data_IF_100320680373
#
_entry.id   IF_100320680373
#
_cell.length_a   1.000
_cell.length_b   1.000
_cell.length_c   1.000
_cell.angle_alpha   90.00
_cell.angle_beta   90.00
_cell.angle_gamma   90.00
#
_symmetry.space_group_name_H-M   'P 1'
#
loop_
_entity.id
_entity.type
_entity.pdbx_description
1 polymer ?
#
# COMPACT_ATOMS: atom_id res chain seq x y z
N UNK A 1 23.82 -13.15 0.65
CA UNK A 1 22.26 -12.77 0.90
C UNK A 1 21.63 -12.43 -0.63
N UNK A 2 20.05 -13.06 -0.77
CA UNK A 2 19.18 -12.47 -1.36
C UNK A 2 18.74 -11.39 -1.97
N UNK A 3 18.38 -11.39 -2.94
CA UNK A 3 18.24 -10.31 -3.47
C UNK A 3 16.54 -9.76 -2.91
N UNK A 4 16.34 -8.60 -2.96
CA UNK A 4 14.79 -8.80 -2.60
C UNK A 4 14.11 -7.71 -3.66
N UNK A 5 12.86 -8.37 -3.59
CA UNK A 5 11.93 -7.99 -5.44
C UNK A 5 10.64 -7.04 -4.41
N UNK A 6 10.30 -5.96 -5.20
CA UNK A 6 9.39 -5.00 -4.74
C UNK A 6 8.80 -5.02 -6.29
N UNK A 7 7.61 -5.53 -6.49
CA UNK A 7 6.65 -5.25 -7.47
C UNK A 7 6.12 -3.25 -7.35
N UNK A 8 5.41 -3.19 -8.15
CA UNK A 8 4.88 -1.95 -9.15
C UNK A 8 3.77 -1.46 -7.86
N UNK A 9 3.85 0.11 -7.73
CA UNK A 9 2.96 0.35 -6.88
C UNK A 9 2.80 0.73 -5.51
N UNK A 10 4.21 -0.11 -4.89
CA UNK A 10 3.68 -0.81 -3.21
C UNK A 10 3.96 0.74 -2.58
N UNK A 11 3.18 0.31 -1.21
CA UNK A 11 3.94 1.82 -0.57
C UNK A 11 4.86 0.91 0.80
N UNK A 12 6.46 1.53 0.90
CA UNK A 12 6.96 0.88 2.08
C UNK A 12 6.96 1.65 3.82
N UNK A 13 6.39 1.69 4.25
CA UNK A 13 6.26 2.03 5.38
C UNK A 13 7.38 2.86 6.49
N UNK A 14 7.90 4.05 6.68
CA UNK A 14 9.13 4.39 7.76
C UNK A 14 9.15 3.23 8.63
N UNK A 15 10.55 2.90 8.26
CA UNK A 15 11.54 2.10 9.30
C UNK A 15 11.02 0.59 9.06
N UNK A 16 9.77 0.28 8.14
CA UNK A 16 9.78 -1.28 7.83
C UNK A 16 11.20 -1.68 7.37
N UNK A 17 11.50 -2.99 7.72
CA UNK A 17 12.91 -3.88 7.73
C UNK A 17 12.22 -5.23 6.59
N UNK A 18 12.85 -5.30 5.49
CA UNK A 18 12.63 -6.15 4.25
C UNK A 18 13.61 -7.93 4.48
N UNK A 19 13.20 -8.85 5.09
CA UNK A 19 14.71 -9.63 5.16
C UNK A 19 15.05 -10.04 3.66
N UNK A 20 16.59 -10.42 3.43
CA UNK A 20 17.22 -10.92 2.02
C UNK A 20 15.90 -11.94 1.61
N UNK A 21 15.85 -12.04 0.16
CA UNK A 21 15.66 -13.30 -0.70
C UNK A 21 14.06 -12.79 -0.83
N UNK A 22 12.97 -12.01 -0.07
CA UNK A 22 11.95 -11.57 0.42
C UNK A 22 11.38 -10.87 -1.30
N UNK A 23 10.25 -11.63 -1.83
CA UNK A 23 9.74 -11.04 -2.96
C UNK A 23 8.22 -10.55 -2.42
N UNK A 24 7.94 -9.39 -2.76
CA UNK A 24 6.47 -8.69 -2.90
C UNK A 24 5.67 -8.11 -3.82
N UNK A 25 4.99 -8.83 -4.50
CA UNK A 25 4.27 -8.43 -5.45
C UNK A 25 3.48 -6.75 -5.64
N UNK A 26 2.61 -6.10 -6.62
CA UNK A 26 2.49 -5.06 -6.92
C UNK A 26 1.45 -4.61 -6.04
N UNK A 27 1.25 -3.25 -5.98
CA UNK A 27 0.74 -2.74 -4.69
C UNK A 27 0.63 -3.39 -3.08
N UNK A 28 1.79 -3.84 -2.55
CA UNK A 28 1.48 -4.31 -1.35
C UNK A 28 1.78 -3.11 -0.58
N UNK A 29 1.30 -2.79 0.34
CA UNK A 29 1.51 -2.09 1.48
C UNK A 29 1.80 -2.34 3.14
N UNK A 30 3.45 -1.85 3.18
CA UNK A 30 3.87 -2.75 4.58
C UNK A 30 3.92 -1.34 5.78
N UNK A 31 3.22 -1.73 6.69
CA UNK A 31 3.04 -0.87 7.78
C UNK A 31 4.75 -0.31 7.77
N UNK A 32 3.86 0.87 8.88
CA UNK A 32 5.81 1.66 9.72
C UNK A 32 6.29 0.48 10.30
N UNK A 33 7.41 0.16 10.43
CA UNK A 33 7.88 -0.67 11.80
C UNK A 33 7.89 -1.80 11.34
N UNK A 34 7.17 -2.41 10.23
CA UNK A 34 7.31 -3.68 10.50
C UNK A 34 8.40 -4.73 9.83
N UNK A 35 8.76 -5.85 10.51
CA UNK A 35 9.68 -6.75 10.08
C UNK A 35 9.39 -7.87 8.99
N UNK A 36 9.47 -7.83 7.91
CA UNK A 36 8.71 -8.83 6.65
C UNK A 36 9.91 -9.49 6.32
N UNK A 37 9.51 -11.02 7.02
CA UNK A 37 10.34 -12.18 6.93
C UNK A 37 9.62 -13.00 5.77
N UNK A 38 9.02 -13.08 5.17
CA UNK A 38 8.61 -13.97 3.78
C UNK A 38 7.79 -13.27 2.91
N UNK A 39 7.83 -13.90 1.58
CA UNK A 39 6.94 -13.19 0.73
C UNK A 39 5.64 -13.57 0.80
N UNK A 40 4.93 -11.74 -0.34
CA UNK A 40 3.83 -11.97 -0.16
C UNK A 40 3.26 -11.56 -1.31
N UNK A 41 1.86 -11.84 -2.14
CA UNK A 41 1.14 -11.71 -3.30
C UNK A 41 0.65 -10.00 -3.50
N UNK A 42 0.32 -10.14 -4.86
CA UNK A 42 0.22 -8.68 -4.68
C UNK A 42 -0.95 -7.96 -3.71
N UNK A 43 -1.10 -6.79 -4.05
CA UNK A 43 -2.27 -6.15 -2.55
C UNK A 43 -2.11 -6.77 -1.36
N UNK A 44 -1.08 -7.36 -1.02
CA UNK A 44 -0.94 -7.65 0.89
C UNK A 44 -0.46 -6.81 1.73
N UNK A 45 -2.08 -6.31 1.96
CA UNK A 45 -0.95 -5.05 3.65
C UNK A 45 -0.60 -5.51 4.93
N UNK A 46 0.70 -5.68 4.77
CA UNK A 46 1.32 -6.14 6.01
C UNK A 46 1.56 -5.22 7.12
N UNK A 47 2.09 -5.75 8.68
CA UNK A 47 2.11 -5.34 9.80
C UNK A 47 2.89 -6.07 10.76
N UNK A 48 3.48 -5.29 11.88
CA UNK A 48 4.06 -5.77 12.96
C UNK A 48 5.65 -6.60 12.65
N UNK A 49 5.83 -7.08 13.87
CA UNK A 49 7.42 -7.28 13.96
C UNK A 49 6.79 -9.09 14.86
N UNK A 50 7.34 -10.41 14.05
CA UNK A 50 7.23 -10.38 12.42
C UNK A 50 5.94 -10.17 11.85
N UNK A 51 6.29 -9.36 10.62
CA UNK A 51 4.81 -9.21 9.76
C UNK A 51 3.93 -9.54 9.30
N UNK A 52 2.67 -9.27 9.55
CA UNK A 52 1.45 -10.59 9.47
C UNK A 52 0.86 -10.22 8.22
N UNK A 53 0.10 -10.66 7.25
CA UNK A 53 -0.72 -9.96 6.28
C UNK A 53 -2.12 -9.50 7.42
N UNK A 54 -2.72 -8.37 7.29
CA UNK A 54 -3.31 -7.76 8.09
C UNK A 54 -4.95 -7.09 7.45
N UNK A 55 -4.75 -7.45 5.94
CA UNK A 55 -5.73 -6.98 4.96
C UNK A 55 -4.96 -7.07 3.71
N UNK A 56 -6.07 -6.17 2.50
CA UNK A 56 -5.75 -6.02 1.37
C UNK A 56 -5.37 -4.29 0.84
N UNK A 57 -4.66 -4.31 0.16
CA UNK A 57 -4.67 -2.58 0.02
C UNK A 57 -6.04 -2.10 -1.25
N UNK A 58 -7.00 -2.84 -1.68
CA UNK A 58 -8.21 -2.38 -2.57
C UNK A 58 -9.06 -1.89 -1.47
N UNK A 59 -8.97 -3.04 -0.33
CA UNK A 59 -9.70 -2.60 1.25
C UNK A 59 -9.81 -1.34 1.80
N UNK A 60 -8.43 -1.04 1.90
CA UNK A 60 -7.42 -0.09 2.70
C UNK A 60 -7.63 0.98 2.30
N UNK A 61 -7.32 1.16 0.79
CA UNK A 61 -7.93 2.13 -0.53
C UNK A 61 -9.28 2.91 -0.10
N UNK A 62 -9.91 1.64 -0.25
CA UNK A 62 -11.65 1.56 0.18
C UNK A 62 -11.87 2.57 1.59
N UNK A 63 -11.75 2.11 2.35
CA UNK A 63 -11.27 2.26 4.12
C UNK A 63 -11.16 4.03 3.99
N UNK A 64 -9.83 3.99 3.38
CA UNK A 64 -9.45 5.38 4.01
C UNK A 64 -9.49 6.41 2.66
N UNK A 65 -10.43 6.35 1.67
CA UNK A 65 -10.78 7.13 0.32
C UNK A 65 -11.29 8.33 1.00
N UNK A 66 -12.34 8.72 1.73
CA UNK A 66 -12.75 9.81 2.32
C UNK A 66 -11.71 10.68 2.97
N UNK A 67 -10.71 10.43 3.81
CA UNK A 67 -10.24 10.90 4.56
C UNK A 67 -8.87 11.07 4.46
N UNK A 68 -8.22 10.50 3.10
CA UNK A 68 -6.65 10.49 2.76
C UNK A 68 -6.74 12.24 1.97
N UNK A 69 -6.73 13.48 2.78
CA UNK A 69 -6.66 14.90 2.58
C UNK A 69 -4.99 14.70 2.43
N UNK A 70 -4.53 15.52 1.13
CA UNK A 70 -3.48 15.24 0.55
C UNK A 70 -2.96 13.94 -0.28
N UNK A 71 -3.37 13.08 -0.41
CA UNK A 71 -3.45 12.02 -1.75
C UNK A 71 -4.49 12.59 -2.73
N UNK A 72 -5.01 12.88 -2.61
CA UNK A 72 -6.25 13.44 -3.25
C UNK A 72 -5.65 14.52 -3.91
N UNK A 73 -4.82 15.98 -3.24
CA UNK A 73 -4.41 16.74 -3.77
C UNK A 73 -2.96 16.60 -5.16
N UNK A 74 -2.45 15.61 -4.96
CA UNK A 74 -1.45 14.99 -5.74
C UNK A 74 -1.98 14.81 -7.30
N UNK A 75 -0.91 15.38 -8.01
CA UNK A 75 -1.62 14.97 -9.60
C UNK A 75 -1.84 13.47 -9.96
N UNK A 76 -1.19 12.59 -9.21
CA UNK A 76 -1.24 11.10 -8.89
C UNK A 76 -2.45 10.54 -8.50
N UNK A 77 -2.95 11.17 -7.30
CA UNK A 77 -4.31 10.68 -6.45
C UNK A 77 -5.32 11.41 -7.24
N UNK A 78 -5.50 12.70 -7.57
CA UNK A 78 -6.05 12.92 -8.25
C UNK A 78 -6.71 12.06 -9.98
N UNK A 79 -6.00 11.27 -10.69
CA UNK A 79 -6.32 10.59 -11.72
C UNK A 79 -6.29 9.18 -11.54
N UNK A 80 -5.80 8.47 -10.16
CA UNK A 80 -6.59 7.39 -9.40
C UNK A 80 -7.98 7.70 -9.16
N UNK A 81 -7.98 8.51 -8.47
CA UNK A 81 -9.51 8.53 -7.90
C UNK A 81 -10.36 9.36 -8.98
N UNK A 82 -10.19 9.74 -10.19
CA UNK A 82 -10.69 10.08 -11.13
C UNK A 82 -10.78 8.60 -12.32
N UNK A 83 -10.21 7.77 -12.04
CA UNK A 83 -10.13 6.30 -12.79
C UNK A 83 -11.03 5.57 -12.30
N UNK A 84 -11.09 5.81 -10.84
CA UNK A 84 -11.02 4.48 -10.14
C UNK A 84 -12.90 4.85 -9.02
N UNK A 85 -13.21 6.07 -9.22
CA UNK A 85 -14.02 6.40 -7.98
C UNK A 85 -14.70 8.30 -8.74
N UNK A 86 -15.21 7.98 -9.61
CA UNK A 86 -15.28 9.27 -10.21
C UNK A 86 -16.71 9.68 -9.54
N UNK A 87 -17.63 8.71 -8.98
CA UNK A 87 -18.77 9.79 -7.66
C UNK A 87 -18.64 9.79 -6.52
N UNK A 88 -17.49 10.27 -6.24
CA UNK A 88 -16.95 10.35 -5.12
C UNK A 88 -16.70 11.88 -5.13
N UNK A 89 -15.69 12.25 -6.27
CA UNK A 89 -15.15 13.56 -6.42
C UNK A 89 -16.01 14.76 -6.30
N UNK A 90 -17.15 14.38 -6.33
CA UNK A 90 -18.72 15.18 -6.53
C UNK A 90 -19.09 15.81 -5.18
N UNK A 91 -18.68 15.07 -3.84
CA UNK A 91 -19.14 16.05 -2.85
C UNK A 91 -18.09 17.26 -2.24
N UNK A 92 -17.57 17.69 -2.82
CA UNK A 92 -16.69 19.00 -2.14
C UNK A 92 -16.86 20.27 -3.12
N UNK A 93 -18.15 20.23 -3.50
CA UNK A 93 -19.10 21.79 -4.03
C UNK A 93 -19.49 22.48 -2.62
#
# INVERSE_FOLDING_TARGET
MGEIKIGDNCFIGARAIILPGITLGNECVVAAGAVVTKSYPSGSVLGGNPAKLIGNSKELVKKYSSIAYGFSDSKWGKKYFAENYPEKILRNR
#
